data_IF_440492134899
#
_entry.id   IF_440492134899
#
_cell.length_a   1.000
_cell.length_b   1.000
_cell.length_c   1.000
_cell.angle_alpha   90.00
_cell.angle_beta   90.00
_cell.angle_gamma   90.00
#
_symmetry.space_group_name_H-M   'P 1'
#
loop_
_entity.id
_entity.type
_entity.pdbx_description
1 polymer ?
#
# COMPACT_ATOMS: atom_id res chain seq x y z
N UNK A 1 3.59 -32.76 -10.49
CA UNK A 1 4.47 -31.10 -11.06
C UNK A 1 3.78 -30.30 -10.02
N UNK A 2 4.74 -29.66 -8.78
CA UNK A 2 4.18 -28.90 -8.11
C UNK A 2 3.52 -27.55 -8.81
N UNK A 3 2.66 -26.51 -8.67
CA UNK A 3 2.56 -25.40 -8.96
C UNK A 3 2.75 -25.01 -7.84
N UNK A 4 4.24 -24.46 -7.62
CA UNK A 4 4.91 -23.38 -7.31
C UNK A 4 4.60 -22.04 -7.44
N UNK A 5 3.23 -21.77 -7.34
CA UNK A 5 2.77 -20.36 -7.37
C UNK A 5 2.95 -19.30 -6.23
N UNK A 6 4.12 -18.75 -6.33
CA UNK A 6 4.12 -18.06 -5.44
C UNK A 6 2.93 -17.00 -5.07
N UNK A 7 2.36 -17.34 -3.68
CA UNK A 7 1.04 -16.29 -3.59
C UNK A 7 0.86 -15.23 -3.27
N UNK A 8 1.37 -14.46 -4.50
CA UNK A 8 0.79 -12.75 -4.68
C UNK A 8 -0.28 -12.77 -3.38
N UNK A 9 -0.41 -12.19 -2.72
CA UNK A 9 -1.88 -11.69 -2.00
C UNK A 9 -2.38 -10.84 -2.92
N UNK A 10 -3.87 -11.42 -3.21
CA UNK A 10 -4.78 -10.48 -4.14
C UNK A 10 -4.33 -8.91 -3.36
N UNK A 11 -5.08 -8.36 -4.20
CA UNK A 11 -5.18 -6.90 -3.86
C UNK A 11 -6.55 -6.62 -4.15
N UNK A 12 -7.11 -6.34 -3.03
CA UNK A 12 -8.44 -5.89 -3.50
C UNK A 12 -9.24 -4.24 -3.27
N UNK A 13 -8.08 -3.55 -2.92
CA UNK A 13 -8.10 -1.89 -3.01
C UNK A 13 -6.77 -1.11 -2.78
N UNK A 14 -6.57 -0.29 -3.67
CA UNK A 14 -5.35 1.09 -3.72
C UNK A 14 -6.22 2.16 -3.38
N UNK A 15 -5.37 2.66 -2.50
CA UNK A 15 -5.84 4.37 -2.09
C UNK A 15 -4.64 5.06 -2.14
N UNK A 16 -4.91 5.72 -2.71
CA UNK A 16 -3.82 6.90 -2.46
C UNK A 16 -4.18 8.44 -1.51
N UNK A 17 -3.35 9.10 -0.81
CA UNK A 17 -3.31 9.60 0.49
C UNK A 17 -2.06 10.68 0.24
N UNK A 18 -2.71 11.87 0.32
CA UNK A 18 -1.93 12.75 0.35
C UNK A 18 -1.13 13.26 1.99
N UNK A 19 -1.56 12.82 2.55
CA UNK A 19 -1.14 12.19 4.33
C UNK A 19 -0.76 11.04 4.61
N UNK A 20 0.47 11.21 5.35
CA UNK A 20 0.67 10.08 5.86
C UNK A 20 0.12 9.78 7.24
N UNK A 21 -0.31 10.57 7.53
CA UNK A 21 -1.46 10.28 9.00
C UNK A 21 -2.63 9.42 8.67
N UNK A 22 -3.08 9.95 7.24
CA UNK A 22 -4.55 9.55 6.52
C UNK A 22 -4.19 8.18 6.21
N UNK A 23 -3.03 7.77 5.52
CA UNK A 23 -2.39 6.10 5.44
C UNK A 23 -2.13 5.48 6.71
N UNK A 24 -1.96 6.05 7.48
CA UNK A 24 -1.66 5.05 8.72
C UNK A 24 -2.68 4.35 9.16
N UNK A 25 -4.12 5.41 8.89
CA UNK A 25 -5.29 4.95 9.61
C UNK A 25 -5.68 4.01 9.19
N UNK A 26 -5.36 4.25 7.54
CA UNK A 26 -6.18 2.74 6.54
C UNK A 26 -5.16 2.16 7.37
N UNK A 27 -3.86 2.11 7.25
CA UNK A 27 -3.23 0.71 7.73
C UNK A 27 -3.89 0.16 8.87
N UNK A 28 -3.78 1.30 9.67
CA UNK A 28 -4.69 0.19 11.46
C UNK A 28 -5.92 -0.59 10.78
N UNK A 29 -6.77 0.50 10.24
CA UNK A 29 -7.67 0.10 9.95
C UNK A 29 -7.92 -2.01 9.17
N UNK A 30 -7.05 -1.83 8.64
CA UNK A 30 -6.77 -3.34 7.82
C UNK A 30 -6.17 -4.47 8.54
N UNK A 31 -5.08 -4.24 9.31
CA UNK A 31 -4.66 -4.63 10.92
C UNK A 31 -5.88 -4.96 11.50
N UNK A 32 -6.58 -4.64 12.19
CA UNK A 32 -7.52 -4.62 12.97
C UNK A 32 -8.48 -5.73 12.03
N UNK A 33 -8.70 -5.44 11.23
CA UNK A 33 -9.18 -6.92 9.81
C UNK A 33 -8.63 -8.24 9.41
N UNK A 34 -7.40 -8.17 9.96
CA UNK A 34 -6.55 -9.27 9.93
C UNK A 34 -6.05 -9.15 7.64
N UNK A 35 -5.84 -8.06 7.36
CA UNK A 35 -5.77 -7.79 6.41
C UNK A 35 -4.08 -7.65 5.77
N UNK A 36 -3.73 -8.01 4.58
CA UNK A 36 -2.44 -7.46 3.82
C UNK A 36 -2.29 -6.36 3.60
N UNK A 37 -1.23 -5.12 4.04
CA UNK A 37 -0.78 -3.85 3.28
C UNK A 37 0.73 -4.10 2.64
N UNK A 38 0.53 -3.25 1.68
CA UNK A 38 1.51 -2.90 1.14
C UNK A 38 1.55 -1.16 1.14
N UNK A 39 2.61 -0.70 1.02
CA UNK A 39 2.64 0.78 1.39
C UNK A 39 3.75 1.21 0.45
N UNK A 40 3.48 2.49 -0.48
CA UNK A 40 4.65 2.82 -1.06
C UNK A 40 4.47 4.32 -1.04
N UNK A 41 5.58 4.64 -1.00
CA UNK A 41 5.72 6.50 -1.19
C UNK A 41 6.09 6.62 -2.27
N UNK A 42 5.32 7.90 -3.13
CA UNK A 42 6.19 8.55 -4.51
C UNK A 42 5.93 10.11 -3.43
N UNK A 43 7.12 10.94 -4.75
CA UNK A 43 7.22 12.54 -4.43
C UNK A 43 5.93 12.77 -6.02
N UNK A 44 5.05 13.97 -6.25
CA UNK A 44 4.43 14.50 -7.32
C UNK A 44 4.37 15.99 -7.28
N UNK A 45 4.43 16.49 -8.51
CA UNK A 45 4.40 18.05 -8.47
C UNK A 45 3.15 18.48 -7.85
N UNK A 46 3.29 19.74 -6.44
CA UNK A 46 2.19 20.23 -6.16
C UNK A 46 1.04 20.74 -6.94
N UNK A 47 0.23 20.62 -7.12
CA UNK A 47 -1.00 20.99 -7.78
C UNK A 47 -0.99 22.94 -8.04
N UNK A 48 -0.52 23.53 -7.00
CA UNK A 48 -0.69 24.82 -7.00
C UNK A 48 0.61 25.65 -7.83
N UNK A 49 1.69 24.36 -7.60
CA UNK A 49 3.04 24.66 -8.16
C UNK A 49 3.81 23.77 -8.44
N UNK A 50 4.38 24.07 -9.90
CA UNK A 50 5.10 23.00 -10.51
C UNK A 50 6.57 22.55 -10.24
N UNK A 51 7.00 23.75 -9.23
CA UNK A 51 8.39 23.75 -8.18
C UNK A 51 8.60 23.56 -7.16
N UNK A 52 7.37 22.29 -7.14
CA UNK A 52 7.07 22.01 -5.39
C UNK A 52 6.95 20.51 -5.75
N UNK A 53 7.25 19.71 -4.72
CA UNK A 53 7.25 17.91 -4.71
C UNK A 53 6.18 18.30 -3.30
N UNK A 54 4.90 17.41 -3.45
CA UNK A 54 4.05 17.25 -2.26
C UNK A 54 4.90 15.65 -2.32
N UNK A 55 3.97 14.76 -1.04
CA UNK A 55 4.40 13.75 -1.05
C UNK A 55 2.82 12.79 -0.87
N UNK A 56 3.38 11.36 -2.12
CA UNK A 56 1.73 10.33 -1.57
C UNK A 56 1.76 9.18 -1.79
N UNK A 57 0.76 8.87 -0.71
CA UNK A 57 1.04 7.62 0.04
C UNK A 57 -0.17 6.48 -0.89
N UNK A 58 1.12 5.46 -1.20
CA UNK A 58 -0.19 4.85 -2.06
C UNK A 58 -0.23 3.27 -1.31
N UNK A 59 -1.70 3.05 -0.84
CA UNK A 59 -1.71 2.22 -0.21
C UNK A 59 -2.32 1.00 -0.56
N UNK A 60 -2.23 0.09 -0.83
CA UNK A 60 -2.71 -1.27 -1.29
C UNK A 60 -3.40 -2.20 -0.15
N UNK A 61 -4.24 -2.60 0.04
CA UNK A 61 -5.14 -3.44 0.75
C UNK A 61 -5.12 -4.91 0.05
N UNK A 62 -4.65 -5.94 0.68
CA UNK A 62 -4.32 -7.34 0.12
C UNK A 62 -5.29 -8.31 1.15
N UNK A 63 -5.75 -9.11 0.06
CA UNK A 63 -7.09 -10.23 0.88
C UNK A 63 -5.61 -10.76 2.17
N UNK A 64 -5.20 -11.06 2.28
CA UNK A 64 -4.30 -11.67 3.22
C UNK A 64 -2.84 -11.39 3.34
N UNK A 65 -2.59 -11.37 4.52
CA UNK A 65 -0.68 -10.72 4.88
C UNK A 65 0.28 -11.53 3.80
N UNK A 66 1.13 -10.63 3.00
CA UNK A 66 2.00 -10.63 2.28
C UNK A 66 2.89 -11.90 2.97
N UNK A 67 3.24 -13.31 2.82
CA UNK A 67 4.11 -14.03 3.71
C UNK A 67 5.60 -13.32 2.91
N UNK A 68 6.46 -13.12 3.44
CA UNK A 68 7.84 -12.91 2.89
C UNK A 68 8.19 -13.77 2.55
N UNK A 69 8.57 -13.98 1.83
CA UNK A 69 9.96 -15.59 0.75
C UNK A 69 11.14 -14.98 1.72
N UNK A 70 11.55 -15.95 2.64
CA UNK A 70 12.72 -15.87 3.31
C UNK A 70 13.77 -15.94 2.23
N UNK A 71 14.45 -15.05 1.41
CA UNK A 71 15.80 -15.69 0.68
C UNK A 71 16.68 -16.18 1.88
#
# INVERSE_FOLDING_TARGET
>A
MSDDVATTAQVLSTTIFDSATEAIEAIAAADVLGLGVKVANRLVPDEDSDDTLVEEWVVEVLASVPTADED
#
